data_IF_187981453325
#
_entry.id   IF_187981453325
#
_cell.length_a   1.000
_cell.length_b   1.000
_cell.length_c   1.000
_cell.angle_alpha   90.00
_cell.angle_beta   90.00
_cell.angle_gamma   90.00
#
_symmetry.space_group_name_H-M   'P 1'
#
loop_
_entity.id
_entity.type
_entity.pdbx_description
1 polymer ?
#
# COMPACT_ATOMS: atom_id res chain seq x y z
N UNK A 1 8.79 0.00 -23.77
CA UNK A 1 8.11 -1.15 -22.33
C UNK A 1 7.79 -0.33 -21.67
N UNK A 2 6.87 -0.92 -21.14
CA UNK A 2 6.08 -0.07 -19.75
C UNK A 2 6.87 0.12 -18.55
N UNK A 3 7.84 1.31 -17.84
CA UNK A 3 8.18 1.49 -16.79
C UNK A 3 7.44 1.05 -15.58
N UNK A 4 7.94 0.62 -14.37
CA UNK A 4 7.15 0.23 -13.37
C UNK A 4 6.87 1.19 -12.61
N UNK A 5 5.82 1.45 -11.78
CA UNK A 5 5.01 2.49 -10.85
C UNK A 5 5.91 2.91 -10.05
N UNK A 6 6.49 1.89 -8.92
CA UNK A 6 7.00 1.51 -8.23
C UNK A 6 8.01 0.59 -8.21
N UNK A 7 9.49 0.43 -7.39
CA UNK A 7 10.12 -0.82 -7.56
C UNK A 7 10.82 -0.83 -6.06
N UNK A 8 10.81 -2.41 -5.69
CA UNK A 8 11.94 -2.87 -4.45
C UNK A 8 13.38 -3.32 -4.67
N UNK A 9 14.25 -2.90 -4.62
CA UNK A 9 15.56 -3.65 -5.02
C UNK A 9 15.89 -4.91 -3.65
N UNK A 10 16.32 -5.64 -3.99
CA UNK A 10 16.51 -6.86 -2.91
C UNK A 10 18.33 -6.43 -2.67
N UNK A 11 18.29 -7.21 -1.40
CA UNK A 11 20.20 -7.40 -0.95
C UNK A 11 20.76 -8.30 -2.26
N UNK A 12 20.12 -9.46 -2.62
CA UNK A 12 20.62 -9.77 -3.93
C UNK A 12 21.15 -9.49 -5.42
N UNK A 13 20.46 -8.26 -5.87
CA UNK A 13 20.35 -7.81 -6.82
C UNK A 13 18.96 -8.16 -7.17
N UNK A 14 17.51 -8.73 -7.12
CA UNK A 14 16.76 -9.20 -7.46
C UNK A 14 15.98 -7.80 -7.59
N UNK A 15 15.26 -7.45 -8.27
CA UNK A 15 13.93 -6.41 -8.14
C UNK A 15 12.67 -6.66 -8.27
N UNK A 16 11.65 -6.05 -7.53
CA UNK A 16 10.47 -6.25 -7.57
C UNK A 16 10.02 -5.19 -8.12
N UNK A 17 9.33 -5.01 -9.37
CA UNK A 17 8.46 -3.86 -10.10
C UNK A 17 6.72 -4.34 -10.26
N UNK A 18 5.75 -3.15 -9.58
CA UNK A 18 4.95 -2.66 -9.66
C UNK A 18 4.30 -1.59 -11.25
N UNK A 19 3.70 -2.55 -11.24
CA UNK A 19 2.89 -2.13 -12.99
C UNK A 19 1.64 -1.70 -13.05
N UNK A 20 1.46 -0.55 -12.91
CA UNK A 20 0.01 0.21 -12.58
C UNK A 20 -0.36 0.73 -14.16
N UNK A 21 -1.63 1.31 -14.09
CA UNK A 21 -1.99 2.07 -15.52
C UNK A 21 -1.45 3.03 -15.67
N UNK A 22 -1.16 4.58 -16.38
CA UNK A 22 -1.21 5.45 -16.16
C UNK A 22 -2.06 6.36 -15.52
N UNK A 23 -1.24 7.12 -14.21
CA UNK A 23 -2.58 8.12 -13.45
C UNK A 23 -2.52 7.06 -12.02
N UNK A 24 -2.52 5.61 -11.88
CA UNK A 24 -2.00 5.22 -10.46
C UNK A 24 -0.94 5.23 -9.83
N UNK A 25 -0.42 5.50 -10.58
CA UNK A 25 1.32 5.67 -10.26
C UNK A 25 2.20 6.36 -8.99
N UNK A 26 1.21 7.01 -9.05
CA UNK A 26 1.76 8.12 -7.57
C UNK A 26 1.34 7.85 -6.48
N UNK A 27 0.06 7.14 -6.28
CA UNK A 27 -0.47 6.93 -5.24
C UNK A 27 -0.13 4.83 -5.06
N UNK A 28 1.28 4.45 -5.57
CA UNK A 28 1.65 3.37 -4.82
C UNK A 28 2.81 3.47 -4.35
N UNK A 29 3.59 2.04 -3.58
CA UNK A 29 4.89 2.23 -3.22
C UNK A 29 4.90 0.26 -3.02
N UNK A 30 5.78 -0.17 -3.05
CA UNK A 30 5.99 -1.65 -2.99
C UNK A 30 7.88 -1.61 -2.46
N UNK A 31 7.05 -2.47 -1.37
CA UNK A 31 8.59 -3.04 -0.70
C UNK A 31 8.97 -4.13 -0.32
N UNK A 32 10.01 -4.60 -0.91
CA UNK A 32 10.22 -6.29 -0.87
C UNK A 32 11.50 -6.52 0.03
N UNK A 33 11.80 -7.67 0.80
CA UNK A 33 12.75 -8.27 1.71
C UNK A 33 12.70 -9.46 1.39
N UNK A 34 14.07 -9.90 1.67
CA UNK A 34 14.55 -11.56 1.83
C UNK A 34 14.29 -11.69 2.98
N UNK A 35 13.24 -13.28 3.22
CA UNK A 35 13.05 -13.45 4.53
C UNK A 35 13.97 -14.20 5.12
N UNK A 36 15.33 -13.33 5.93
CA UNK A 36 16.22 -13.64 6.59
C UNK A 36 16.08 -13.63 7.67
N UNK A 37 17.70 -13.78 8.55
CA UNK A 37 17.74 -13.15 10.13
C UNK A 37 17.46 -11.89 10.19
N UNK A 38 16.51 -11.06 10.83
CA UNK A 38 16.64 -9.65 10.92
C UNK A 38 17.63 -9.00 11.66
N UNK A 39 18.21 -7.77 11.11
CA UNK A 39 19.38 -6.90 12.57
C UNK A 39 19.11 -7.34 14.05
N UNK A 40 20.25 -8.21 14.49
CA UNK A 40 20.08 -7.84 15.88
C UNK A 40 19.09 -6.89 16.67
N UNK A 41 19.69 -5.99 16.23
CA UNK A 41 19.56 -4.35 17.12
C UNK A 41 17.83 -4.14 16.43
N UNK A 42 17.40 -4.14 15.13
CA UNK A 42 16.16 -4.06 15.16
C UNK A 42 15.42 -4.86 15.55
N UNK A 43 15.47 -6.50 15.59
CA UNK A 43 15.33 -7.39 16.37
C UNK A 43 14.83 -7.34 18.11
N UNK A 44 16.03 -6.66 18.46
CA UNK A 44 16.09 -6.74 19.79
C UNK A 44 14.78 -5.30 20.39
N UNK A 45 15.07 -3.61 19.39
CA UNK A 45 14.19 -3.22 19.72
C UNK A 45 12.41 -3.38 19.30
N UNK A 46 12.50 -4.40 18.01
CA UNK A 46 10.97 -4.22 17.50
C UNK A 46 10.30 -5.65 17.48
N UNK A 47 10.51 -6.43 18.37
CA UNK A 47 10.63 -7.85 18.22
C UNK A 47 11.37 -8.86 16.45
N UNK A 48 11.33 -9.95 16.87
CA UNK A 48 11.59 -11.03 15.39
C UNK A 48 10.30 -11.46 15.00
N UNK A 49 9.28 -11.54 15.52
CA UNK A 49 7.88 -11.75 14.77
C UNK A 49 7.57 -11.23 13.48
N UNK A 50 7.38 -11.84 12.82
CA UNK A 50 6.98 -11.26 11.30
C UNK A 50 7.48 -10.14 11.21
N UNK A 51 8.96 -9.96 11.39
CA UNK A 51 9.99 -8.52 10.70
C UNK A 51 9.50 -8.29 10.19
N UNK A 52 9.94 -8.89 9.00
CA UNK A 52 10.03 -8.82 7.68
C UNK A 52 8.66 -7.93 7.30
N UNK A 53 7.95 -8.65 7.43
CA UNK A 53 5.93 -8.66 6.82
C UNK A 53 5.92 -7.30 7.48
N UNK A 54 6.56 -6.73 8.95
CA UNK A 54 6.44 -5.53 9.71
C UNK A 54 6.90 -4.59 8.97
N UNK A 55 7.93 -4.73 8.61
CA UNK A 55 9.30 -3.81 8.18
C UNK A 55 8.56 -3.40 6.62
N UNK A 56 8.41 -4.22 5.71
CA UNK A 56 7.86 -3.42 4.42
C UNK A 56 6.68 -2.55 4.18
N UNK A 57 5.38 -3.30 5.44
CA UNK A 57 4.71 -2.75 5.63
C UNK A 57 4.96 -0.96 6.00
N UNK A 58 5.82 -1.07 7.34
CA UNK A 58 6.37 0.42 7.61
C UNK A 58 6.97 0.77 6.34
N UNK A 59 7.78 0.69 5.76
CA UNK A 59 8.30 1.14 4.48
C UNK A 59 7.82 1.70 3.36
N UNK A 60 6.52 1.12 2.65
CA UNK A 60 5.43 1.20 2.10
C UNK A 60 4.43 2.32 2.39
N UNK A 61 4.46 2.48 3.94
CA UNK A 61 3.91 3.86 4.81
C UNK A 61 4.68 4.70 4.76
N UNK A 62 5.37 4.62 5.14
CA UNK A 62 6.49 5.86 4.74
C UNK A 62 6.66 6.33 3.90
N UNK A 63 7.44 5.90 2.32
CA UNK A 63 7.18 6.34 1.57
C UNK A 63 6.02 6.75 0.47
N UNK A 64 5.19 6.47 1.09
CA UNK A 64 3.66 6.41 0.63
C UNK A 64 3.10 8.12 1.31
N UNK A 65 3.45 8.64 2.61
CA UNK A 65 3.66 9.72 3.29
C UNK A 65 4.62 10.24 3.30
N UNK A 66 5.90 10.55 2.05
CA UNK A 66 6.87 11.40 2.19
C UNK A 66 7.60 11.28 3.34
N UNK A 67 7.56 10.47 4.10
CA UNK A 67 8.92 10.71 5.11
C UNK A 67 9.80 9.29 5.52
N UNK A 68 11.00 9.81 5.67
CA UNK A 68 11.79 9.09 5.84
C UNK A 68 11.33 7.45 6.44
N UNK A 69 12.06 6.76 6.57
CA UNK A 69 11.47 5.44 7.52
C UNK A 69 12.04 5.57 8.52
N UNK A 70 13.42 6.56 8.55
CA UNK A 70 13.92 6.60 10.35
C UNK A 70 13.08 7.47 10.89
N UNK A 71 12.53 8.31 10.17
CA UNK A 71 11.48 9.48 10.60
C UNK A 71 10.15 8.91 11.66
N UNK A 72 9.58 7.48 10.45
CA UNK A 72 8.48 6.71 10.44
C UNK A 72 8.38 6.18 11.71
N UNK A 73 10.03 5.47 11.77
CA UNK A 73 10.12 4.15 12.80
C UNK A 73 10.25 4.77 14.67
N UNK A 74 10.33 6.37 14.42
CA UNK A 74 10.13 6.74 15.94
C UNK A 74 9.21 7.53 16.37
N UNK A 75 8.18 7.34 15.06
CA UNK A 75 6.67 8.06 15.53
C UNK A 75 5.55 6.94 15.71
N UNK A 76 6.11 5.63 14.74
CA UNK A 76 5.31 4.65 14.68
C UNK A 76 5.62 3.47 14.97
N UNK A 77 7.10 3.12 14.95
CA UNK A 77 7.71 1.74 15.07
C UNK A 77 7.42 1.17 13.70
N UNK A 78 6.96 -0.27 13.55
CA UNK A 78 6.72 -0.64 12.76
C UNK A 78 5.28 -1.09 12.16
N UNK A 79 4.36 0.08 12.92
CA UNK A 79 3.34 -0.25 13.24
C UNK A 79 2.70 0.55 11.53
N UNK A 80 1.47 0.46 10.98
CA UNK A 80 1.00 1.38 10.09
C UNK A 80 -0.45 1.64 10.84
N UNK A 81 -0.40 3.14 11.30
CA UNK A 81 -2.08 3.48 11.90
C UNK A 81 -3.05 3.42 11.04
N UNK A 82 -4.27 3.16 11.43
CA UNK A 82 -5.29 2.66 10.28
C UNK A 82 -6.31 3.98 9.57
N UNK A 83 -5.76 5.27 10.27
CA UNK A 83 -6.06 6.54 9.97
C UNK A 83 -5.61 7.29 8.88
N UNK A 84 -4.19 7.06 8.28
CA UNK A 84 -3.29 7.31 7.37
C UNK A 84 -4.51 7.00 5.97
N UNK A 85 -5.17 6.33 5.53
CA UNK A 85 -5.83 5.94 4.69
C UNK A 85 -4.82 5.28 3.16
N UNK A 86 -4.19 4.45 4.16
CA UNK A 86 -3.15 3.54 3.06
C UNK A 86 -3.50 2.10 3.27
N UNK A 87 -4.10 1.37 2.69
CA UNK A 87 -4.30 0.06 2.21
C UNK A 87 -2.94 -0.77 1.94
N UNK A 88 -2.61 -1.51 2.59
CA UNK A 88 -1.69 -2.43 2.49
C UNK A 88 -1.77 -4.03 2.52
N UNK A 89 -1.40 -4.73 1.33
CA UNK A 89 -1.45 -5.90 0.79
C UNK A 89 -0.10 -6.35 1.16
N UNK A 90 0.30 -7.75 1.88
CA UNK A 90 1.97 -8.38 2.18
C UNK A 90 1.52 -9.96 1.24
N UNK A 91 2.30 -9.97 0.68
CA UNK A 91 2.64 -11.28 0.11
C UNK A 91 3.60 -12.16 0.28
N UNK A 92 3.77 -13.52 0.33
CA UNK A 92 5.34 -13.73 0.58
C UNK A 92 5.68 -15.00 -0.99
N UNK A 93 6.50 -14.68 -1.11
CA UNK A 93 7.14 -15.37 -2.83
C UNK A 93 7.70 -16.55 -2.11
N UNK A 94 7.71 -17.76 -2.58
CA UNK A 94 8.06 -18.46 -2.02
C UNK A 94 9.31 -18.59 -3.03
N UNK A 95 10.73 -19.08 -2.18
CA UNK A 95 11.93 -19.09 -3.05
C UNK A 95 12.62 -19.46 -1.77
N UNK A 96 14.55 -20.07 -2.32
CA UNK A 96 15.16 -19.92 -1.59
C UNK A 96 16.40 -18.60 -1.52
N UNK A 97 16.50 -17.45 -0.47
CA UNK A 97 15.36 -17.31 0.35
C UNK A 97 13.99 -16.99 -0.38
N UNK A 98 12.72 -17.32 0.45
CA UNK A 98 11.76 -16.40 -0.03
C UNK A 98 11.56 -14.75 0.48
N UNK A 99 10.79 -14.20 -0.63
CA UNK A 99 10.49 -13.11 -0.54
C UNK A 99 9.28 -12.71 -0.03
N UNK A 100 9.36 -11.00 0.99
CA UNK A 100 8.14 -10.68 1.73
C UNK A 100 7.84 -9.63 0.77
N UNK A 101 6.74 -9.33 0.31
CA UNK A 101 6.47 -7.72 -0.34
C UNK A 101 5.51 -7.90 -0.09
N UNK A 102 5.08 -6.50 0.25
CA UNK A 102 3.85 -5.67 0.79
C UNK A 102 3.87 -4.66 -0.74
N UNK A 103 2.29 -4.59 -0.96
CA UNK A 103 1.90 -3.01 -1.83
C UNK A 103 1.11 -2.60 -0.56
N UNK A 104 1.22 -1.19 -1.17
CA UNK A 104 0.82 -0.14 -0.69
C UNK A 104 0.20 0.66 -1.54
N UNK A 105 -1.52 1.01 -1.22
CA UNK A 105 -2.21 2.63 -1.94
C UNK A 105 -2.30 3.05 -0.94
N UNK A 106 -2.57 4.21 -1.44
CA UNK A 106 -3.32 5.86 -0.87
C UNK A 106 -4.60 5.91 -1.59
N UNK A 107 -5.20 5.78 -0.40
CA UNK A 107 -6.88 5.81 -0.79
C UNK A 107 -7.09 7.33 -1.21
N UNK A 108 -7.00 7.78 -2.68
CA UNK A 108 -7.46 8.98 -3.31
C UNK A 108 -8.90 9.21 -2.21
N UNK A 109 -9.37 10.39 -2.16
CA UNK A 109 -10.71 10.19 -1.21
C UNK A 109 -10.92 10.42 -2.33
N UNK A 110 -12.85 10.13 -2.68
CA UNK A 110 -13.75 10.12 -4.31
C UNK A 110 -13.94 11.87 -4.22
N UNK A 111 -13.45 12.21 -5.26
CA UNK A 111 -13.69 13.22 -5.49
C UNK A 111 -15.34 14.23 -5.18
N UNK A 112 -15.08 14.48 -4.62
CA UNK A 112 -16.45 15.73 -4.42
C UNK A 112 -16.56 16.49 -5.22
N UNK A 113 -17.30 15.68 -6.34
CA UNK A 113 -18.25 16.44 -7.32
C UNK A 113 -18.13 15.56 -8.86
N UNK A 114 -18.97 14.38 -8.16
CA UNK A 114 -20.26 14.28 -9.53
C UNK A 114 -21.45 13.85 -8.89
N UNK A 115 -22.20 14.87 -8.70
CA UNK A 115 -23.57 14.50 -8.51
C UNK A 115 -23.93 13.16 -9.83
N UNK A 116 -24.69 12.43 -8.47
CA UNK A 116 -24.66 11.41 -8.74
C UNK A 116 -26.20 11.24 -9.99
N UNK A 117 -25.84 10.80 -11.47
CA UNK A 117 -27.04 11.07 -12.34
C UNK A 117 -28.75 10.42 -11.12
N UNK A 118 -29.18 11.15 -10.78
CA UNK A 118 -30.66 10.89 -10.05
C UNK A 118 -31.63 10.33 -10.88
N UNK A 119 -31.41 8.70 -10.46
CA UNK A 119 -32.66 8.04 -11.48
C UNK A 119 -33.72 8.08 -10.42
N UNK A 120 -33.92 9.10 -10.40
CA UNK A 120 -35.56 9.68 -10.05
C UNK A 120 -36.37 9.08 -11.43
N UNK A 121 -37.28 7.47 -11.30
CA UNK A 121 -37.85 7.01 -11.69
C UNK A 121 -39.08 8.12 -11.82
N UNK A 122 -39.48 8.56 -12.80
CA UNK A 122 -41.02 9.26 -12.46
C UNK A 122 -42.19 8.44 -12.50
N UNK A 123 -43.02 8.78 -11.85
CA UNK A 123 -43.81 7.86 -11.18
C UNK A 123 -45.47 8.51 -12.26
N UNK A 124 -45.57 7.58 -12.84
CA UNK A 124 -47.02 8.58 -13.61
C UNK A 124 -48.07 8.38 -12.48
N UNK A 125 -47.97 9.55 -12.61
CA UNK A 125 -50.18 9.66 -11.93
C UNK A 125 -50.47 9.68 -13.22
N UNK A 126 -51.93 8.92 -13.58
CA UNK A 126 -52.73 8.73 -14.63
C UNK A 126 -53.73 10.06 -13.98
N UNK A 127 -54.03 11.17 -14.00
CA UNK A 127 -55.74 11.63 -13.72
C UNK A 127 -56.75 11.28 -14.46
N UNK A 128 -57.07 10.85 -13.99
CA UNK A 128 -58.48 10.54 -14.50
C UNK A 128 -59.92 11.39 -14.25
N UNK A 129 -59.93 12.41 -14.39
CA UNK A 129 -61.81 13.09 -14.04
C UNK A 129 -62.96 13.13 -14.94
N UNK A 130 -63.60 12.84 -14.72
CA UNK A 130 -64.88 12.70 -15.26
C UNK A 130 -66.00 11.80 -14.87
#
# INVERSE_FOLDING_TARGET
MARAAARSHLSDGRCVGWFAPPGDATNVAVDAELEVAPPPALAARFGADRFWERWTRAECAAKLSDVPIVVWLRRHGLGCPPDQGIDLVTVRLRGAPSVVVTVGIRRTPPRSGQPGLDTTRTSHRVNGHT
#
